data_IF_565315756863
#
_entry.id   IF_565315756863
#
_cell.length_a   1.000
_cell.length_b   1.000
_cell.length_c   1.000
_cell.angle_alpha   90.00
_cell.angle_beta   90.00
_cell.angle_gamma   90.00
#
_symmetry.space_group_name_H-M   'P 1'
#
loop_
_entity.id
_entity.type
_entity.pdbx_description
1 polymer ?
#
# COMPACT_ATOMS: atom_id res chain seq x y z
N UNK A 1 -2.73 15.35 -2.35
CA UNK A 1 -1.56 14.76 -1.85
C UNK A 1 -1.48 13.50 -2.77
N UNK A 2 -0.39 13.31 -3.25
CA UNK A 2 0.00 12.37 -3.90
C UNK A 2 0.94 11.51 -2.82
N UNK A 3 0.39 10.59 -2.27
CA UNK A 3 1.48 9.58 -1.62
C UNK A 3 2.59 8.49 -2.51
N UNK A 4 3.88 8.69 -2.21
CA UNK A 4 4.40 7.50 -3.00
C UNK A 4 4.00 5.80 -2.24
N UNK A 5 4.92 4.88 -3.36
CA UNK A 5 4.24 3.83 -2.93
C UNK A 5 5.80 3.55 -2.10
N UNK A 6 6.43 3.91 -1.43
CA UNK A 6 7.92 3.71 -0.62
C UNK A 6 6.89 4.37 0.60
N UNK A 7 6.66 5.37 0.44
CA UNK A 7 5.80 6.12 1.64
C UNK A 7 4.79 5.25 2.45
N UNK A 8 3.95 4.80 1.51
CA UNK A 8 2.75 3.74 2.32
C UNK A 8 3.31 2.68 2.75
N UNK A 9 4.56 1.78 1.73
CA UNK A 9 4.86 0.67 2.43
C UNK A 9 5.58 0.57 3.60
N UNK A 10 6.44 1.71 3.76
CA UNK A 10 7.11 2.39 4.76
C UNK A 10 6.41 2.46 6.27
N UNK A 11 5.25 3.07 6.44
CA UNK A 11 4.23 3.28 6.67
C UNK A 11 3.04 2.31 7.17
N UNK A 12 3.40 0.96 6.71
CA UNK A 12 2.51 -0.35 6.67
C UNK A 12 3.23 -1.02 7.59
N UNK A 13 5.04 -1.05 6.77
CA UNK A 13 5.84 -1.67 7.88
C UNK A 13 6.32 -1.47 9.08
N UNK A 14 5.74 0.05 9.29
CA UNK A 14 6.07 0.72 10.74
C UNK A 14 4.85 0.09 11.60
N UNK A 15 3.88 0.22 10.97
CA UNK A 15 2.35 -0.47 11.38
C UNK A 15 2.77 -1.69 12.00
N UNK A 16 2.89 -2.69 11.41
CA UNK A 16 3.37 -3.69 11.82
C UNK A 16 4.12 -4.03 12.87
N UNK A 17 5.53 -3.60 12.45
CA UNK A 17 5.99 -3.79 14.01
C UNK A 17 5.81 -3.32 14.82
N UNK A 18 4.87 -2.01 14.84
CA UNK A 18 4.26 -1.25 16.35
C UNK A 18 2.90 -2.80 16.67
N UNK A 19 2.73 -3.22 15.99
CA UNK A 19 1.50 -4.91 16.16
C UNK A 19 2.48 -5.69 16.89
N UNK A 20 3.85 -5.72 16.54
CA UNK A 20 4.61 -7.12 16.92
C UNK A 20 4.94 -6.63 18.16
N UNK A 21 5.21 -5.34 18.48
CA UNK A 21 5.88 -4.98 20.00
C UNK A 21 4.84 -4.97 20.85
N UNK A 22 3.97 -4.60 20.77
CA UNK A 22 2.33 -4.14 21.39
C UNK A 22 1.90 -5.44 22.70
N UNK A 23 2.24 -4.87 23.82
CA UNK A 23 2.30 -5.81 24.58
C UNK A 23 0.57 -6.25 25.40
N UNK A 24 -0.16 -5.36 24.38
CA UNK A 24 -1.77 -5.27 24.81
C UNK A 24 -2.49 -5.89 23.17
N UNK A 25 -3.13 -6.62 23.73
CA UNK A 25 -3.98 -6.94 22.37
C UNK A 25 -4.62 -5.97 21.58
N UNK A 26 -5.68 -4.37 22.48
CA UNK A 26 -6.14 -4.05 21.68
C UNK A 26 -5.33 -2.76 20.96
N UNK A 27 -3.66 -2.39 21.38
CA UNK A 27 -3.09 -2.10 20.76
C UNK A 27 -2.26 -2.51 19.33
N UNK A 28 -2.28 -3.55 19.58
CA UNK A 28 -2.05 -4.62 18.60
C UNK A 28 -3.08 -4.50 17.67
N UNK A 29 -4.63 -4.80 18.06
CA UNK A 29 -5.71 -4.70 16.59
C UNK A 29 -5.72 -3.64 16.15
N UNK A 30 -5.26 -2.26 17.32
CA UNK A 30 -4.91 -0.69 16.30
C UNK A 30 -4.10 -0.75 15.25
N UNK A 31 -2.88 -1.38 15.30
CA UNK A 31 -1.62 -1.02 14.70
C UNK A 31 -1.88 -1.94 13.27
N UNK A 32 -2.71 -3.48 13.54
CA UNK A 32 -2.57 -4.30 12.68
C UNK A 32 -3.87 -3.58 11.76
N UNK A 33 -4.98 -2.91 12.08
CA UNK A 33 -5.88 -2.06 10.92
C UNK A 33 -5.02 -0.80 10.55
N UNK A 34 -4.08 -0.30 11.08
CA UNK A 34 -3.55 0.83 10.50
C UNK A 34 -2.57 -0.06 9.50
N UNK A 35 -1.75 -1.18 9.22
CA UNK A 35 -0.96 -1.68 8.41
C UNK A 35 -1.94 -2.01 7.04
N UNK A 36 -2.76 -2.69 7.37
CA UNK A 36 -3.77 -3.08 6.64
C UNK A 36 -4.42 -1.90 5.53
N UNK A 37 -4.54 -0.83 6.49
CA UNK A 37 -5.29 0.38 5.51
C UNK A 37 -3.77 1.34 4.68
N UNK A 38 -2.56 1.02 5.42
CA UNK A 38 -1.09 1.29 4.70
C UNK A 38 -1.52 0.23 3.39
N UNK A 39 -1.47 -0.68 3.24
CA UNK A 39 -1.27 -2.15 2.21
C UNK A 39 -2.34 -2.13 1.35
N UNK A 40 -3.48 -1.32 1.57
CA UNK A 40 -4.86 -1.11 0.59
C UNK A 40 -4.14 0.14 0.10
N UNK A 41 -3.66 1.24 0.33
CA UNK A 41 -3.16 1.93 -0.02
C UNK A 41 -2.13 2.18 -0.89
N UNK A 42 -1.08 1.08 -0.74
CA UNK A 42 -0.22 0.53 -1.77
C UNK A 42 -0.70 0.04 -2.50
N UNK A 43 -1.59 -1.55 -2.72
CA UNK A 43 -2.01 -1.81 -3.82
C UNK A 43 -3.13 -0.94 -4.25
N UNK A 44 -3.49 0.01 -4.48
CA UNK A 44 -4.24 0.93 -4.80
C UNK A 44 -3.29 1.72 -6.40
N UNK A 45 -1.89 1.48 -5.79
CA UNK A 45 -0.75 2.46 -6.39
C UNK A 45 -0.13 1.51 -7.48
N UNK A 46 0.04 0.26 -7.09
CA UNK A 46 0.37 -0.51 -7.92
C UNK A 46 -0.98 -1.06 -9.04
N UNK A 47 -1.92 -0.88 -8.34
CA UNK A 47 -2.93 -1.14 -9.55
C UNK A 47 -3.16 0.31 -10.68
N UNK A 48 -3.09 1.13 -10.10
CA UNK A 48 -3.41 2.41 -10.92
C UNK A 48 -1.74 2.37 -11.50
N UNK A 49 -0.69 2.42 -11.32
CA UNK A 49 0.63 2.01 -12.41
C UNK A 49 0.53 0.79 -13.53
N UNK A 50 -0.17 -0.33 -12.97
CA UNK A 50 -0.49 -1.30 -14.20
C UNK A 50 -1.63 -0.74 -14.78
N UNK A 51 -2.77 -0.73 -14.59
CA UNK A 51 -3.67 0.14 -15.23
C UNK A 51 -3.31 0.96 -16.65
N UNK A 52 -2.39 1.94 -16.30
CA UNK A 52 -1.78 2.73 -17.19
C UNK A 52 -0.53 2.65 -18.13
N UNK A 53 0.11 1.38 -17.77
CA UNK A 53 0.74 0.53 -18.51
C UNK A 53 -0.04 -0.27 -19.20
N UNK A 54 -1.23 -1.14 -19.35
CA UNK A 54 -2.11 -1.77 -19.96
C UNK A 54 -2.79 -1.04 -20.70
N UNK A 55 -2.57 0.07 -20.40
CA UNK A 55 -3.63 1.18 -21.42
C UNK A 55 -2.59 2.39 -22.29
N UNK A 56 -1.35 1.95 -22.06
CA UNK A 56 -0.28 2.61 -23.27
C UNK A 56 0.02 1.48 -24.28
N UNK A 57 0.19 0.36 -23.65
CA UNK A 57 0.28 -0.49 -24.49
C UNK A 57 -0.99 -1.00 -25.57
N UNK A 58 -1.90 -0.88 -25.21
CA UNK A 58 -3.43 -0.85 -25.95
C UNK A 58 -2.82 0.28 -26.92
N UNK A 59 -2.60 1.16 -26.84
CA UNK A 59 -2.64 2.70 -27.51
C UNK A 59 -1.72 2.75 -28.27
N UNK A 60 -0.60 1.90 -28.58
CA UNK A 60 0.20 1.63 -29.68
C UNK A 60 -0.24 0.67 -30.28
N UNK A 61 -1.32 0.89 -32.15
CA UNK A 61 -1.34 0.22 -32.56
C UNK A 61 0.00 -0.66 -33.05
N UNK A 62 -0.19 -1.81 -33.41
CA UNK A 62 1.03 -2.71 -33.94
C UNK A 62 1.14 -2.01 -35.30
N UNK A 63 2.28 -1.58 -35.96
CA UNK A 63 2.31 -1.11 -37.36
C UNK A 63 2.70 -2.51 -38.58
#
# INVERSE_FOLDING_TARGET
MTLSYEFVMARADQATREASEADLGNVRERALRSAAAWQAMADRIVKLAKDREEAQRAREPAE
#
